data_IF_827432191035
#
_entry.id   IF_827432191035
#
_cell.length_a   1.000
_cell.length_b   1.000
_cell.length_c   1.000
_cell.angle_alpha   90.00
_cell.angle_beta   90.00
_cell.angle_gamma   90.00
#
_symmetry.space_group_name_H-M   'P 1'
#
loop_
_entity.id
_entity.type
_entity.pdbx_description
1 polymer ?
#
# COMPACT_ATOMS: atom_id res chain seq x y z
N UNK A 1 6.06 -2.40 8.31
CA UNK A 1 5.78 -0.70 7.77
C UNK A 1 4.19 -1.01 8.08
N UNK A 2 3.17 0.21 8.08
CA UNK A 2 2.39 0.41 8.19
C UNK A 2 2.19 1.95 8.01
N UNK A 3 0.91 2.09 7.14
CA UNK A 3 0.36 3.32 6.58
C UNK A 3 -0.98 3.59 7.04
N UNK A 4 -1.23 4.83 6.69
CA UNK A 4 -2.86 4.75 6.92
C UNK A 4 -3.94 4.22 5.64
N UNK A 5 -4.61 3.28 6.27
CA UNK A 5 -5.50 2.18 4.97
C UNK A 5 -5.70 3.48 4.06
N UNK A 6 -6.61 4.60 4.09
CA UNK A 6 -7.28 5.23 3.21
C UNK A 6 -6.13 6.28 2.22
N UNK A 7 -4.83 6.47 2.65
CA UNK A 7 -3.67 7.24 1.63
C UNK A 7 -3.33 5.60 1.10
N UNK A 8 -3.00 4.50 1.55
CA UNK A 8 -3.13 3.43 0.79
C UNK A 8 -3.63 2.95 -0.29
N UNK A 9 -5.20 3.48 0.26
CA UNK A 9 -6.18 2.82 -1.10
C UNK A 9 -6.49 4.13 -1.89
N UNK A 10 -5.74 5.76 -1.77
CA UNK A 10 -6.10 6.61 -2.53
C UNK A 10 -4.56 6.32 -3.60
N UNK A 11 -3.36 6.07 -3.12
CA UNK A 11 -2.27 5.70 -3.92
C UNK A 11 -2.64 4.68 -4.80
N UNK A 12 -3.30 3.18 -4.50
CA UNK A 12 -3.75 2.40 -4.95
C UNK A 12 -4.64 2.51 -6.03
N UNK A 13 -5.65 3.53 -5.98
CA UNK A 13 -6.47 4.16 -7.02
C UNK A 13 -6.24 4.51 -8.67
N UNK A 14 -4.76 5.40 -8.16
CA UNK A 14 -3.58 6.13 -9.04
C UNK A 14 -2.81 5.21 -9.85
N UNK A 15 -2.20 3.86 -8.79
CA UNK A 15 -1.79 2.50 -9.62
C UNK A 15 -2.75 2.19 -10.19
N UNK A 16 -1.38 1.77 -11.74
CA UNK A 16 -1.93 0.60 -12.61
C UNK A 16 -2.38 -0.68 -11.95
N UNK A 17 -1.34 -1.12 -11.11
CA UNK A 17 -1.56 -2.10 -10.50
C UNK A 17 -2.52 -2.49 -9.11
N UNK A 18 -3.40 -3.46 -8.94
CA UNK A 18 -3.94 -3.60 -7.77
C UNK A 18 -5.57 -3.87 -8.06
N UNK A 19 -6.28 -3.81 -6.78
CA UNK A 19 -7.98 -2.99 -6.09
C UNK A 19 -8.00 -1.68 -6.63
N UNK A 20 -9.17 -1.34 -7.30
CA UNK A 20 -9.31 0.34 -7.85
C UNK A 20 -10.67 0.61 -6.62
N UNK A 21 -11.25 -0.01 -6.47
CA UNK A 21 -12.73 -0.01 -5.29
C UNK A 21 -12.33 0.46 -3.91
N UNK A 22 -12.81 1.01 -3.23
CA UNK A 22 -12.27 1.17 -2.11
C UNK A 22 -12.59 0.01 -0.96
N UNK A 23 -13.96 -0.41 -1.44
CA UNK A 23 -14.06 -1.89 -0.70
C UNK A 23 -13.26 -2.82 -1.04
N UNK A 24 -12.57 -3.16 -2.07
CA UNK A 24 -11.72 -4.24 -2.25
C UNK A 24 -10.57 -3.93 -1.65
N UNK A 25 -9.74 -2.93 -1.94
CA UNK A 25 -8.34 -2.36 -1.39
C UNK A 25 -8.28 -2.00 0.19
N UNK A 26 -9.63 -1.69 1.16
CA UNK A 26 -9.80 -1.99 2.19
C UNK A 26 -9.76 -2.93 3.16
N UNK A 27 -10.38 -4.08 2.27
CA UNK A 27 -10.96 -5.68 3.04
C UNK A 27 -9.24 -6.07 2.80
N UNK A 28 -7.96 -5.77 1.19
CA UNK A 28 -7.19 -6.53 1.23
C UNK A 28 -6.20 -5.82 2.70
N UNK A 29 -6.03 -4.55 2.62
CA UNK A 29 -5.21 -3.95 3.04
C UNK A 29 -5.55 -4.29 5.40
N UNK A 30 -6.97 -4.22 5.33
CA UNK A 30 -7.13 -5.00 6.90
C UNK A 30 -6.94 -6.36 6.78
N UNK A 31 -6.77 -7.23 5.32
CA UNK A 31 -6.45 -8.73 5.83
C UNK A 31 -4.75 -8.66 6.23
N UNK A 32 -3.96 -8.05 5.05
CA UNK A 32 -2.65 -7.68 5.05
C UNK A 32 -2.03 -7.20 6.47
N UNK A 33 -2.71 -5.97 7.09
CA UNK A 33 -2.18 -5.38 8.24
C UNK A 33 -2.55 -6.19 9.39
N UNK A 34 -3.87 -7.05 9.59
CA UNK A 34 -4.36 -8.38 10.40
C UNK A 34 -3.26 -9.44 11.13
N UNK A 35 -3.02 -10.23 9.30
CA UNK A 35 -1.67 -11.25 8.80
C UNK A 35 -0.17 -10.43 9.24
N UNK A 36 0.07 -9.89 9.04
CA UNK A 36 1.15 -8.64 10.10
C UNK A 36 0.95 -8.59 11.36
N UNK A 37 0.25 -8.17 11.84
CA UNK A 37 0.03 -8.47 13.17
C UNK A 37 0.40 -9.89 13.69
N UNK A 38 -0.77 -10.82 13.93
CA UNK A 38 -0.43 -12.13 13.70
C UNK A 38 0.88 -12.40 13.80
N UNK A 39 1.49 -12.16 12.77
CA UNK A 39 3.16 -12.50 12.64
C UNK A 39 4.23 -11.85 14.02
N UNK A 40 3.91 -10.84 14.21
CA UNK A 40 4.74 -9.44 15.10
C UNK A 40 4.19 -10.53 16.52
N UNK A 41 2.63 -10.78 17.16
CA UNK A 41 2.66 -11.44 18.00
C UNK A 41 3.10 -12.78 18.31
N UNK A 42 3.57 -13.59 17.14
CA UNK A 42 4.18 -14.86 17.37
C UNK A 42 5.67 -15.01 17.42
N UNK A 43 5.74 -13.52 16.31
CA UNK A 43 7.55 -14.09 16.59
C UNK A 43 8.47 -13.18 17.72
N UNK A 44 7.51 -11.82 18.22
CA UNK A 44 7.84 -10.93 19.44
C UNK A 44 8.84 -9.96 18.93
N UNK A 45 8.60 -9.00 19.24
CA UNK A 45 9.51 -7.49 19.32
C UNK A 45 11.27 -8.00 19.15
N UNK A 46 11.52 -8.77 19.26
CA UNK A 46 13.65 -9.24 19.43
C UNK A 46 13.10 -9.93 17.80
N UNK A 47 12.21 -9.91 17.05
CA UNK A 47 12.55 -10.51 15.62
C UNK A 47 11.43 -9.80 14.93
N UNK A 48 10.92 -8.57 14.75
CA UNK A 48 10.22 -8.12 14.45
C UNK A 48 10.12 -6.36 14.99
N UNK A 49 10.07 -5.64 13.86
CA UNK A 49 9.82 -4.15 14.40
C UNK A 49 8.85 -3.42 13.32
N UNK A 50 7.87 -3.02 14.38
CA UNK A 50 6.54 -2.20 13.35
C UNK A 50 7.40 -0.28 13.32
N UNK A 51 7.00 -0.22 12.00
CA UNK A 51 7.25 1.28 11.62
C UNK A 51 6.20 2.09 11.29
N UNK A 52 5.86 2.79 11.35
CA UNK A 52 4.53 4.08 10.91
C UNK A 52 5.60 4.68 9.60
N UNK A 53 4.81 4.71 8.73
CA UNK A 53 5.14 5.22 7.86
C UNK A 53 4.83 6.69 7.83
N UNK A 54 4.00 7.69 8.43
CA UNK A 54 4.23 9.21 8.92
C UNK A 54 4.97 9.25 9.87
N UNK A 55 5.37 8.27 10.92
CA UNK A 55 6.28 8.43 11.56
C UNK A 55 8.02 8.32 11.02
N UNK A 56 7.81 7.50 10.11
CA UNK A 56 9.44 7.54 9.45
C UNK A 56 9.57 8.75 8.57
N UNK A 57 8.17 9.20 8.03
CA UNK A 57 8.97 10.67 7.02
C UNK A 57 8.42 11.74 7.75
N UNK A 58 8.18 11.77 8.84
CA UNK A 58 8.67 12.73 9.84
C UNK A 58 9.61 13.04 10.82
N UNK A 59 10.29 11.66 11.16
CA UNK A 59 11.15 11.91 12.11
C UNK A 59 12.49 10.87 11.42
N UNK A 60 12.71 11.26 10.42
CA UNK A 60 13.54 10.22 9.71
C UNK A 60 14.94 9.66 10.06
N UNK A 61 16.11 10.75 10.68
CA UNK A 61 17.14 10.16 11.25
C UNK A 61 16.68 9.52 12.35
N UNK A 62 15.74 9.83 13.67
CA UNK A 62 15.60 8.98 14.88
C UNK A 62 15.07 7.52 14.54
N UNK A 63 13.85 7.62 13.07
CA UNK A 63 13.27 5.70 12.86
C UNK A 63 14.59 5.09 12.67
N UNK A 64 15.60 5.73 11.25
CA UNK A 64 16.53 4.90 11.15
C UNK A 64 17.41 4.60 11.85
N UNK A 65 17.98 5.23 12.83
CA UNK A 65 18.85 5.34 14.07
C UNK A 65 18.09 3.99 14.70
N UNK A 66 16.71 4.30 14.97
CA UNK A 66 16.34 2.76 15.64
C UNK A 66 16.00 1.35 14.96
N UNK A 67 15.81 1.68 13.35
CA UNK A 67 16.06 0.51 12.80
C UNK A 67 17.61 -0.19 12.77
N UNK A 68 18.83 0.86 12.56
CA UNK A 68 20.01 0.31 13.12
C UNK A 68 20.57 -0.23 14.21
N UNK A 69 19.83 0.42 15.06
CA UNK A 69 19.97 -0.37 16.47
C UNK A 69 19.25 -1.98 16.40
N UNK A 70 17.60 -1.79 16.08
CA UNK A 70 17.25 -3.12 15.81
C UNK A 70 18.41 -3.87 15.01
N UNK A 71 19.04 -4.04 14.18
CA UNK A 71 19.69 -5.03 12.71
C UNK A 71 20.99 -4.78 13.22
N UNK A 72 21.60 -4.26 14.46
CA UNK A 72 22.71 -4.28 15.22
C UNK A 72 23.90 -3.73 14.10
N UNK A 73 23.08 -2.58 12.72
CA UNK A 73 23.88 -2.09 12.08
C UNK A 73 25.01 -0.89 12.67
N UNK A 74 25.88 -0.37 12.11
CA UNK A 74 26.35 0.94 12.51
C UNK A 74 25.35 2.15 11.89
N UNK A 75 24.57 3.27 12.21
CA UNK A 75 24.56 4.15 11.75
C UNK A 75 24.98 5.19 10.91
N UNK A 76 24.76 5.66 9.64
CA UNK A 76 25.36 6.17 8.60
C UNK A 76 24.19 7.44 8.38
N UNK A 77 24.85 8.38 8.38
CA UNK A 77 24.01 9.71 7.43
C UNK A 77 23.58 9.53 5.81
N UNK A 78 24.39 9.14 5.84
CA UNK A 78 24.43 8.70 4.03
C UNK A 78 22.65 8.17 3.83
N UNK A 79 22.49 7.10 4.44
CA UNK A 79 21.13 7.00 4.09
C UNK A 79 19.69 7.50 3.93
N UNK A 80 19.93 8.99 4.04
CA UNK A 80 19.37 9.61 4.31
C UNK A 80 19.27 10.11 2.34
N UNK A 81 19.94 10.39 2.03
CA UNK A 81 20.54 10.40 0.80
C UNK A 81 20.41 9.64 -0.28
N UNK A 82 19.70 8.31 -0.13
CA UNK A 82 19.27 7.26 -0.83
C UNK A 82 18.66 7.36 -1.97
N UNK A 83 18.13 8.42 -2.61
CA UNK A 83 17.68 8.91 -3.51
C UNK A 83 18.79 9.22 -4.69
N UNK A 84 20.13 10.09 -4.46
CA UNK A 84 21.03 9.82 -5.22
C UNK A 84 21.82 8.43 -5.51
N UNK A 85 21.39 7.51 -5.27
CA UNK A 85 21.78 6.18 -5.52
C UNK A 85 21.78 5.67 -6.99
N UNK A 86 22.60 4.63 -7.19
CA UNK A 86 21.77 4.18 -8.30
C UNK A 86 20.78 2.92 -8.53
N UNK A 87 20.78 2.77 -6.97
CA UNK A 87 19.76 1.60 -6.62
C UNK A 87 18.54 2.19 -6.70
N UNK A 88 18.33 3.25 -6.49
CA UNK A 88 16.75 4.22 -6.45
C UNK A 88 17.11 4.62 -8.08
N UNK A 89 17.99 4.97 -9.11
CA UNK A 89 17.55 5.35 -10.00
C UNK A 89 17.19 4.15 -11.10
N UNK A 90 17.39 2.86 -10.84
CA UNK A 90 17.14 1.75 -11.04
C UNK A 90 15.68 1.59 -10.65
N UNK A 91 15.53 1.51 -9.59
CA UNK A 91 14.13 1.39 -8.82
C UNK A 91 13.13 2.23 -9.78
N UNK A 92 13.19 3.36 -9.57
CA UNK A 92 12.36 4.96 -10.54
C UNK A 92 12.08 3.88 -11.93
N UNK A 93 13.16 3.75 -12.61
CA UNK A 93 13.09 3.01 -14.06
C UNK A 93 11.73 1.50 -14.49
N UNK A 94 12.06 1.05 -13.11
CA UNK A 94 11.23 0.13 -13.29
C UNK A 94 9.57 0.59 -13.50
N UNK A 95 8.85 1.64 -13.58
CA UNK A 95 7.45 2.20 -13.61
C UNK A 95 7.16 3.60 -12.82
N UNK A 96 6.40 4.29 -13.39
CA UNK A 96 5.76 5.47 -13.12
C UNK A 96 5.49 5.19 -11.51
N UNK A 97 4.91 4.08 -10.89
CA UNK A 97 4.86 4.00 -9.11
C UNK A 97 6.30 4.01 -8.24
N UNK A 98 7.25 4.36 -9.00
CA UNK A 98 8.27 4.25 -8.45
C UNK A 98 9.44 5.33 -8.35
N UNK A 99 8.27 6.27 -9.08
CA UNK A 99 9.62 7.13 -9.28
C UNK A 99 9.64 8.37 -8.24
N UNK A 100 9.24 8.31 -7.04
CA UNK A 100 9.32 9.36 -6.12
C UNK A 100 10.68 8.55 -4.97
N UNK A 101 11.23 7.22 -5.08
CA UNK A 101 12.40 6.84 -4.55
C UNK A 101 13.49 7.65 -5.36
N UNK A 102 13.11 8.38 -6.42
CA UNK A 102 14.98 9.47 -6.58
C UNK A 102 13.96 10.92 -6.38
N UNK A 103 13.69 11.16 -5.11
CA UNK A 103 12.94 12.38 -4.49
C UNK A 103 13.64 11.78 -3.29
N UNK A 104 13.96 12.97 -2.38
CA UNK A 104 14.22 12.65 -1.25
C UNK A 104 13.12 12.97 -0.04
N UNK A 105 12.94 12.72 1.16
CA UNK A 105 11.65 12.49 2.17
C UNK A 105 10.84 13.56 2.28
N UNK A 106 9.75 13.27 1.33
CA UNK A 106 8.55 13.90 1.27
C UNK A 106 7.56 14.10 2.83
N UNK A 107 7.99 14.79 3.56
CA UNK A 107 7.58 15.07 4.89
C UNK A 107 6.01 15.16 4.99
N UNK A 108 5.23 15.58 4.16
CA UNK A 108 3.83 16.51 4.19
C UNK A 108 2.87 15.22 3.10
N UNK A 109 3.64 14.08 2.75
CA UNK A 109 3.18 13.04 2.33
C UNK A 109 2.38 11.90 3.11
N UNK A 110 1.42 12.70 3.81
CA UNK A 110 0.23 11.48 4.39
C UNK A 110 -1.43 12.41 4.72
N UNK A 111 -2.32 11.84 5.04
CA UNK A 111 -3.53 12.58 5.29
C UNK A 111 -4.36 13.08 3.73
N UNK A 112 -3.84 12.57 2.79
CA UNK A 112 -3.91 13.22 1.33
C UNK A 112 -5.40 12.91 0.80
N UNK A 113 -5.75 11.68 1.82
CA UNK A 113 -7.29 11.25 1.12
C UNK A 113 -8.29 12.08 1.72
N UNK A 114 -7.69 13.24 2.88
CA UNK A 114 -9.16 13.73 3.30
C UNK A 114 -9.40 14.79 1.83
N UNK A 115 -8.30 15.24 1.21
CA UNK A 115 -8.62 15.89 0.02
C UNK A 115 -8.83 15.48 -1.59
N UNK A 116 -8.60 14.54 -1.39
CA UNK A 116 -8.59 13.47 -2.88
C UNK A 116 -9.75 12.23 -2.52
N UNK A 117 -10.10 12.04 -1.53
CA UNK A 117 -11.31 10.82 -2.00
C UNK A 117 -12.58 11.91 -1.24
N UNK A 118 -13.75 11.04 -2.08
CA UNK A 118 -14.91 11.56 -1.74
C UNK A 118 -15.57 10.77 -0.49
N UNK A 119 -16.35 11.33 0.09
CA UNK A 119 -16.88 11.16 1.39
C UNK A 119 -17.81 9.93 1.22
N UNK A 120 -17.95 9.44 0.52
CA UNK A 120 -18.47 7.85 0.27
C UNK A 120 -17.34 6.86 0.18
N UNK A 121 -16.30 7.33 -0.84
CA UNK A 121 -15.06 6.55 -0.87
C UNK A 121 -14.38 6.64 0.83
N UNK A 122 -14.00 7.37 1.52
CA UNK A 122 -13.98 7.34 3.08
C UNK A 122 -14.58 6.49 3.78
N UNK A 123 -16.34 6.74 3.62
CA UNK A 123 -16.90 5.51 3.94
C UNK A 123 -16.70 4.26 3.81
N UNK A 124 -16.95 4.28 2.84
CA UNK A 124 -16.90 2.95 2.51
C UNK A 124 -15.18 1.89 2.91
N UNK A 125 -14.28 3.34 2.80
CA UNK A 125 -13.43 2.41 3.22
C UNK A 125 -13.17 1.97 4.86
N UNK A 126 -14.08 2.99 5.87
CA UNK A 126 -14.25 3.07 7.08
C UNK A 126 -14.89 2.04 7.36
N UNK A 127 -16.04 1.41 6.91
CA UNK A 127 -17.15 0.58 7.42
C UNK A 127 -16.45 -0.57 7.07
N UNK A 128 -15.57 -0.78 6.13
CA UNK A 128 -14.79 -2.62 5.51
C UNK A 128 -13.56 -2.42 6.62
N UNK A 129 -12.74 -1.51 6.97
CA UNK A 129 -11.22 -1.72 7.88
C UNK A 129 -11.15 -0.57 8.89
N UNK A 130 -12.14 0.09 9.43
CA UNK A 130 -12.16 0.91 10.69
C UNK A 130 -11.71 0.10 12.01
N UNK A 131 -11.84 -1.05 12.27
CA UNK A 131 -11.72 -1.70 13.39
C UNK A 131 -9.75 -1.70 12.68
N UNK A 132 -9.39 -2.31 11.91
CA UNK A 132 -7.93 -2.19 11.52
C UNK A 132 -7.45 -1.11 11.60
N UNK A 133 -8.25 0.20 11.02
CA UNK A 133 -7.66 1.58 11.29
C UNK A 133 -7.57 1.88 12.90
N UNK A 134 -7.82 1.65 13.66
CA UNK A 134 -8.03 2.08 15.04
C UNK A 134 -7.14 1.26 15.69
N UNK A 135 -6.74 -0.35 15.09
CA UNK A 135 -6.25 -0.86 16.04
C UNK A 135 -4.62 -0.24 15.79
N UNK A 136 -4.30 0.23 14.33
CA UNK A 136 -2.93 0.86 14.12
C UNK A 136 -2.80 2.58 14.74
N UNK A 137 -3.79 2.63 15.25
CA UNK A 137 -3.72 3.96 16.04
C UNK A 137 -4.54 5.18 14.60
N UNK A 138 -4.77 4.89 13.62
CA UNK A 138 -5.52 5.82 12.88
C UNK A 138 -7.39 6.23 13.30
N UNK A 139 -7.47 7.26 13.41
CA UNK A 139 -9.05 7.73 13.73
C UNK A 139 -9.71 7.77 12.64
N UNK A 140 -10.95 7.17 12.86
CA UNK A 140 -11.92 7.33 11.88
C UNK A 140 -12.23 9.04 11.62
N UNK A 141 -12.32 9.17 9.96
CA UNK A 141 -12.53 10.62 9.98
C UNK A 141 -13.63 10.47 9.81
N UNK A 142 -14.66 9.75 9.47
CA UNK A 142 -16.01 10.20 9.22
C UNK A 142 -16.72 9.70 10.35
N UNK A 143 -17.51 10.21 11.66
CA UNK A 143 -17.89 9.69 12.79
C UNK A 143 -19.42 9.16 11.77
N UNK A 144 -19.66 8.11 12.15
CA UNK A 144 -20.57 7.04 11.76
C UNK A 144 -21.69 6.95 12.27
N UNK A 145 -21.53 7.35 13.78
CA UNK A 145 -23.04 7.69 14.56
C UNK A 145 -23.68 6.17 14.53
N UNK A 146 -22.93 4.86 14.13
CA UNK A 146 -23.44 3.91 14.51
C UNK A 146 -24.13 3.17 13.35
N UNK A 147 -24.25 4.07 11.93
CA UNK A 147 -24.33 4.11 10.81
C UNK A 147 -23.16 3.32 9.97
N UNK A 148 -22.71 1.73 10.86
CA UNK A 148 -21.62 0.70 10.32
C UNK A 148 -22.18 -0.59 9.90
N UNK A 149 -23.69 -0.11 9.19
CA UNK A 149 -24.09 -1.35 8.30
C UNK A 149 -23.30 -2.19 7.30
N UNK A 150 -22.83 -3.27 7.71
CA UNK A 150 -22.38 -3.82 6.54
C UNK A 150 -22.83 -4.21 4.94
N UNK A 151 -22.68 -4.03 3.97
CA UNK A 151 -22.59 -3.91 2.82
C UNK A 151 -23.89 -5.16 2.54
N UNK A 152 -24.74 -5.00 1.64
CA UNK A 152 -25.84 -6.46 1.29
C UNK A 152 -24.94 -6.64 0.24
N UNK A 153 -25.57 -8.11 -0.51
CA UNK A 153 -24.69 -9.26 -0.99
C UNK A 153 -24.62 -8.31 -2.68
N UNK A 154 -25.61 -7.11 -2.27
CA UNK A 154 -25.98 -6.37 -3.44
C UNK A 154 -25.33 -5.71 -4.05
N UNK A 155 -24.60 -4.54 -3.40
CA UNK A 155 -24.08 -3.60 -2.68
C UNK A 155 -22.59 -3.88 -3.07
N UNK A 156 -21.86 -5.23 -2.62
CA UNK A 156 -21.05 -6.01 -2.80
C UNK A 156 -21.00 -6.88 -4.77
N UNK A 157 -21.92 -6.66 -4.94
CA UNK A 157 -21.80 -7.51 -6.22
C UNK A 157 -21.84 -6.18 -6.86
N UNK A 158 -22.82 -4.73 -6.80
CA UNK A 158 -21.97 -3.21 -7.44
C UNK A 158 -20.31 -3.08 -7.76
N UNK A 159 -19.67 -3.28 -6.44
CA UNK A 159 -18.45 -2.81 -6.17
C UNK A 159 -17.53 -3.85 -6.71
N UNK A 160 -17.95 -5.39 -7.06
CA UNK A 160 -17.08 -5.91 -7.87
C UNK A 160 -16.97 -6.08 -9.15
N UNK A 161 -18.01 -5.45 -10.12
CA UNK A 161 -18.16 -5.23 -11.47
C UNK A 161 -17.86 -3.56 -11.45
N UNK A 162 -17.74 -2.81 -10.59
CA UNK A 162 -17.11 -1.19 -10.58
C UNK A 162 -15.45 -1.58 -10.64
N UNK A 163 -15.44 -2.03 -9.85
CA UNK A 163 -13.29 -2.59 -9.47
C UNK A 163 -12.86 -2.85 -10.64
N UNK A 164 -13.61 -3.86 -11.35
CA UNK A 164 -13.62 -4.69 -12.94
C UNK A 164 -13.48 -3.52 -13.57
N UNK A 165 -14.36 -2.63 -13.81
CA UNK A 165 -14.09 -1.85 -14.58
C UNK A 165 -13.03 -0.50 -14.49
N UNK A 166 -12.94 -0.48 -13.06
CA UNK A 166 -11.77 0.91 -12.70
C UNK A 166 -10.42 0.32 -13.17
N UNK A 167 -10.48 -1.65 -13.30
CA UNK A 167 -9.03 -1.58 -13.61
C UNK A 167 -8.69 -2.11 -14.89
N UNK A 168 -10.01 -2.28 -15.93
CA UNK A 168 -9.52 -1.92 -17.23
C UNK A 168 -9.72 -0.42 -17.71
N UNK A 169 -10.00 0.75 -17.45
CA UNK A 169 -10.12 1.74 -17.62
C UNK A 169 -8.31 1.79 -17.14
N UNK A 170 -7.81 1.38 -16.16
CA UNK A 170 -6.61 1.70 -15.42
C UNK A 170 -5.61 1.51 -16.16
N UNK A 171 -5.65 0.20 -17.17
CA UNK A 171 -4.88 0.05 -17.93
C UNK A 171 -4.47 -0.03 -19.71
N UNK A 172 -5.96 0.75 -19.73
CA UNK A 172 -6.32 2.04 -20.72
C UNK A 172 -5.78 3.47 -21.00
N UNK A 173 -5.56 3.89 -19.52
CA UNK A 173 -4.99 5.13 -19.63
C UNK A 173 -3.33 4.74 -18.89
N UNK A 174 -2.50 3.28 -19.26
CA UNK A 174 -1.36 3.31 -18.64
C UNK A 174 -0.56 3.75 -19.78
N UNK A 175 0.58 4.51 -19.86
CA UNK A 175 1.89 4.41 -20.34
C UNK A 175 2.44 3.38 -21.12
N UNK A 176 2.34 3.19 -22.21
CA UNK A 176 2.55 2.15 -22.76
C UNK A 176 4.30 1.51 -22.69
N UNK A 177 4.98 2.16 -22.25
CA UNK A 177 6.63 1.43 -21.63
C UNK A 177 6.06 1.32 -20.40
N UNK A 178 4.82 1.00 -19.50
CA UNK A 178 4.49 0.52 -17.84
C UNK A 178 3.81 -0.52 -18.89
N UNK A 179 3.15 -1.05 -19.66
CA UNK A 179 2.33 -1.72 -19.97
C UNK A 179 3.40 -2.94 -20.75
N UNK A 180 5.10 -2.13 -21.52
CA UNK A 180 5.48 -3.23 -22.05
C UNK A 180 5.99 -4.08 -20.99
N UNK A 181 6.37 -3.19 -20.18
CA UNK A 181 7.43 -4.09 -18.95
C UNK A 181 6.43 -5.36 -18.10
N UNK A 182 5.05 -4.71 -18.21
CA UNK A 182 4.56 -6.27 -17.52
C UNK A 182 3.90 -7.17 -18.10
N UNK A 183 3.72 -6.87 -19.40
CA UNK A 183 3.09 -8.24 -20.53
C UNK A 183 4.65 -8.86 -20.25
N UNK A 184 5.90 -8.74 -20.07
CA UNK A 184 6.84 -9.56 -20.22
C UNK A 184 6.88 -10.51 -18.82
N UNK A 185 6.94 -9.19 -17.59
CA UNK A 185 6.92 -9.90 -16.25
C UNK A 185 5.67 -11.21 -16.61
N UNK A 186 4.49 -10.63 -16.59
CA UNK A 186 3.41 -11.92 -17.05
C UNK A 186 3.86 -12.97 -17.44
N UNK A 187 4.03 -12.77 -18.68
CA UNK A 187 4.65 -13.97 -19.68
C UNK A 187 5.79 -14.94 -19.05
N UNK A 188 6.66 -14.11 -18.33
CA UNK A 188 7.85 -15.23 -17.43
C UNK A 188 6.60 -15.97 -16.18
N UNK A 189 5.91 -15.40 -15.71
CA UNK A 189 4.88 -15.93 -14.76
C UNK A 189 4.10 -17.06 -15.10
N UNK A 190 3.56 -16.71 -16.04
CA UNK A 190 2.93 -17.77 -16.98
C UNK A 190 3.47 -19.11 -17.13
N UNK A 191 4.97 -18.81 -17.95
CA UNK A 191 6.21 -19.66 -18.30
C UNK A 191 6.40 -20.56 -16.99
N UNK A 192 6.83 -19.86 -16.00
CA UNK A 192 7.11 -20.28 -14.69
C UNK A 192 6.45 -21.37 -14.31
N UNK A 193 4.56 -20.92 -14.43
CA UNK A 193 3.61 -21.82 -13.61
C UNK A 193 3.74 -22.95 -14.61
N UNK A 194 3.45 -22.59 -16.32
CA UNK A 194 3.63 -23.61 -17.31
C UNK A 194 5.13 -24.90 -17.01
N UNK A 195 5.95 -24.76 -16.37
CA UNK A 195 6.76 -25.48 -16.19
C UNK A 195 6.38 -26.11 -14.86
N UNK A 196 5.81 -25.75 -14.04
CA UNK A 196 5.18 -26.50 -12.71
C UNK A 196 4.62 -26.96 -13.04
N UNK A 197 3.74 -27.34 -13.55
CA UNK A 197 2.50 -28.24 -13.81
C UNK A 197 3.22 -28.91 -14.79
N UNK A 198 4.38 -29.40 -15.48
CA UNK A 198 5.14 -30.63 -15.90
C UNK A 198 5.71 -31.26 -15.28
N UNK A 199 5.82 -30.99 -13.82
CA UNK A 199 6.24 -31.97 -12.58
C UNK A 199 5.18 -32.83 -11.76
N UNK A 200 4.33 -33.22 -13.02
CA UNK A 200 3.38 -33.93 -11.98
C UNK A 200 3.46 -35.34 -12.86
#
# INVERSE_FOLDING_TARGET
LYRDGRDVALSFKKAIVGEKHMYHIAKQWSNEQELSQRLVETLGNERTMQISYEQLIHAPVQTIQRICNFLNVPYNSKVLSYYNSEESDITARSGEMWKNVTKPIMTDNFNKFIAELSREEIRIFEIVAGKTLVKLGYQPYLNLNGNNKLFTKEEIAGFNKENVRLKELAIQMAKKKDLLKRTGQKNLIAEIKSRTYLIV
#
